data_IF_460286130444
#
_entry.id   IF_460286130444
#
_cell.length_a   1.000
_cell.length_b   1.000
_cell.length_c   1.000
_cell.angle_alpha   90.00
_cell.angle_beta   90.00
_cell.angle_gamma   90.00
#
_symmetry.space_group_name_H-M   'P 1'
#
loop_
_entity.id
_entity.type
_entity.pdbx_description
1 polymer ?
#
# COMPACT_ATOMS: atom_id res chain seq x y z
N UNK A 1 8.70 -14.33 -2.26
CA UNK A 1 9.58 -13.58 -1.18
C UNK A 1 9.43 -12.18 -2.06
N UNK A 2 9.03 -10.99 -1.31
CA UNK A 2 8.49 -9.87 -2.35
C UNK A 2 9.41 -8.88 -2.33
N UNK A 3 10.28 -8.89 -4.22
CA UNK A 3 11.06 -8.20 -4.08
C UNK A 3 10.23 -6.25 -4.55
N UNK A 4 11.49 -5.57 -4.58
CA UNK A 4 10.74 -4.05 -5.59
C UNK A 4 10.45 -4.40 -6.66
N UNK A 5 11.25 -5.56 -7.77
CA UNK A 5 10.80 -6.12 -8.99
C UNK A 5 9.37 -6.09 -9.00
N UNK A 6 8.67 -7.10 -7.82
CA UNK A 6 7.58 -7.41 -7.64
C UNK A 6 6.64 -6.44 -8.10
N UNK A 7 7.09 -5.50 -6.80
CA UNK A 7 6.31 -4.72 -6.47
C UNK A 7 6.32 -3.27 -7.27
N UNK A 8 7.27 -3.28 -8.04
CA UNK A 8 7.47 -2.22 -8.98
C UNK A 8 6.42 -2.72 -10.73
N UNK A 9 6.72 -3.85 -10.48
CA UNK A 9 5.00 -4.44 -11.40
C UNK A 9 3.89 -4.52 -11.01
N UNK A 10 4.17 -4.94 -9.93
CA UNK A 10 2.20 -5.03 -9.17
C UNK A 10 1.60 -2.99 -9.59
N UNK A 11 2.37 -2.21 -9.32
CA UNK A 11 2.43 -0.35 -9.20
C UNK A 11 1.77 -0.12 -10.63
N UNK A 12 2.95 -1.10 -11.43
CA UNK A 12 2.54 -0.51 -12.98
C UNK A 12 1.12 -0.76 -13.26
N UNK A 13 0.86 -2.45 -13.67
CA UNK A 13 -0.22 -2.36 -13.55
C UNK A 13 -1.74 -2.16 -12.76
N UNK A 14 -1.30 -1.32 -11.58
CA UNK A 14 -2.24 -1.13 -10.61
C UNK A 14 -2.89 -1.87 -10.03
N UNK A 15 -2.18 -3.19 -9.58
CA UNK A 15 -3.00 -4.39 -8.87
C UNK A 15 -3.69 -5.32 -9.92
N UNK A 16 -3.82 -4.82 -11.11
CA UNK A 16 -4.66 -5.43 -11.91
C UNK A 16 -4.01 -6.80 -12.37
N UNK A 17 -3.85 -7.68 -12.40
CA UNK A 17 -3.27 -9.29 -12.47
C UNK A 17 -3.42 -9.68 -14.03
N UNK A 18 -4.88 -9.58 -14.11
CA UNK A 18 -5.52 -9.71 -15.44
C UNK A 18 -4.86 -8.71 -16.81
N UNK A 19 -4.34 -7.34 -16.79
CA UNK A 19 -3.84 -6.49 -16.79
C UNK A 19 -2.74 -7.47 -17.13
N UNK A 20 -1.76 -7.61 -16.42
CA UNK A 20 -0.25 -7.98 -16.56
C UNK A 20 -0.18 -9.35 -17.43
N UNK A 21 -1.20 -10.02 -17.25
CA UNK A 21 -1.37 -11.55 -18.02
C UNK A 21 -1.26 -10.90 -19.66
N UNK A 22 -2.21 -10.17 -19.69
CA UNK A 22 -2.60 -9.92 -21.03
C UNK A 22 -1.96 -9.24 -21.73
N UNK A 23 -1.00 -8.25 -21.23
CA UNK A 23 -0.16 -7.11 -22.27
C UNK A 23 1.47 -6.78 -21.35
N UNK A 24 1.29 -7.73 -20.60
CA UNK A 24 2.76 -7.76 -19.71
C UNK A 24 3.76 -8.38 -20.70
N UNK A 25 5.13 -8.22 -20.67
CA UNK A 25 6.34 -9.30 -21.65
C UNK A 25 6.80 -10.33 -20.65
N UNK A 26 7.13 -10.79 -21.40
CA UNK A 26 7.28 -12.47 -20.50
C UNK A 26 8.56 -12.16 -19.49
N UNK A 27 9.28 -11.57 -19.06
CA UNK A 27 10.06 -11.28 -17.89
C UNK A 27 8.75 -10.46 -16.62
N UNK A 28 8.18 -9.59 -17.14
CA UNK A 28 6.87 -8.98 -16.20
C UNK A 28 6.00 -9.68 -15.98
N UNK A 29 5.63 -10.91 -16.59
CA UNK A 29 4.64 -12.17 -15.92
C UNK A 29 5.65 -13.57 -15.71
N UNK A 30 7.29 -12.94 -15.84
CA UNK A 30 7.76 -14.31 -14.92
C UNK A 30 8.27 -13.71 -13.50
N UNK A 31 7.77 -12.43 -13.06
CA UNK A 31 8.96 -11.71 -12.34
C UNK A 31 7.68 -11.66 -11.20
N UNK A 32 6.41 -12.18 -11.13
CA UNK A 32 5.48 -12.40 -9.96
C UNK A 32 4.32 -13.51 -9.92
N UNK A 33 4.52 -14.60 -9.08
CA UNK A 33 3.37 -15.53 -9.35
C UNK A 33 2.03 -15.06 -8.71
N UNK A 34 0.76 -15.36 -9.45
CA UNK A 34 -0.39 -15.52 -8.75
C UNK A 34 -0.64 -15.12 -6.98
N UNK A 35 0.27 -16.29 -6.36
CA UNK A 35 -0.02 -16.13 -5.11
C UNK A 35 1.00 -14.58 -4.51
N UNK A 36 1.95 -14.65 -5.10
CA UNK A 36 2.61 -12.93 -4.75
C UNK A 36 1.94 -11.92 -4.97
N UNK A 37 1.11 -11.95 -6.30
CA UNK A 37 0.70 -10.94 -6.04
C UNK A 37 -0.63 -10.32 -5.62
N UNK A 38 -1.63 -11.59 -5.40
CA UNK A 38 -2.30 -12.22 -3.98
C UNK A 38 -2.26 -11.93 -2.65
N UNK A 39 -1.13 -12.25 -2.36
CA UNK A 39 -0.10 -11.81 -1.24
C UNK A 39 -0.02 -10.08 -1.05
N UNK A 40 0.50 -9.46 -2.33
CA UNK A 40 0.97 -7.75 -1.88
C UNK A 40 -0.59 -7.08 -1.94
N UNK A 41 -1.62 -7.67 -2.38
CA UNK A 41 -2.93 -6.85 -2.74
C UNK A 41 -3.79 -7.26 -1.08
N UNK A 42 -3.63 -8.15 -0.05
CA UNK A 42 -3.67 -8.33 1.18
C UNK A 42 -2.89 -7.61 1.71
N UNK A 43 -1.50 -7.71 1.96
CA UNK A 43 -0.85 -6.91 2.55
C UNK A 43 -1.21 -5.69 2.91
N UNK A 44 -1.20 -4.74 1.16
CA UNK A 44 -1.75 -3.32 1.33
C UNK A 44 -3.26 -3.34 1.82
N UNK A 45 -4.13 -4.23 1.53
CA UNK A 45 -5.23 -3.83 2.79
C UNK A 45 -4.55 -3.73 4.23
N UNK A 46 -4.17 -4.80 4.56
CA UNK A 46 -4.15 -5.02 6.33
C UNK A 46 -3.47 -3.71 6.59
N UNK A 47 -2.40 -3.01 5.52
CA UNK A 47 -1.56 -2.06 5.73
C UNK A 47 -2.55 -0.57 6.03
N UNK A 48 -3.74 -0.47 5.72
CA UNK A 48 -4.59 0.42 5.35
C UNK A 48 -5.38 0.09 6.54
N UNK A 49 -5.69 -0.95 7.01
CA UNK A 49 -6.58 -1.12 8.38
C UNK A 49 -5.75 -0.92 9.59
N UNK A 50 -4.34 -0.84 9.76
CA UNK A 50 -3.73 -0.64 10.69
C UNK A 50 -3.45 0.82 10.80
N UNK A 51 -3.50 1.93 9.71
CA UNK A 51 -3.44 2.71 9.48
C UNK A 51 -4.52 3.78 9.68
N UNK A 52 -6.07 3.21 9.56
CA UNK A 52 -6.97 3.60 10.06
C UNK A 52 -7.43 3.58 11.62
N UNK A 53 -6.54 2.66 12.19
CA UNK A 53 -6.52 2.07 13.94
C UNK A 53 -8.03 1.39 14.27
N UNK A 54 -7.95 0.47 12.63
CA UNK A 54 -9.11 -0.64 12.68
C UNK A 54 -8.96 -2.03 13.16
N UNK A 55 -7.66 -2.25 14.09
CA UNK A 55 -7.62 -3.73 14.08
C UNK A 55 -6.53 -3.13 15.84
N UNK A 56 -6.59 -4.69 15.95
CA UNK A 56 -5.73 -4.67 17.54
C UNK A 56 -4.21 -4.79 17.46
N UNK A 57 -3.49 -4.68 18.77
CA UNK A 57 -2.56 -4.18 18.48
C UNK A 57 -1.86 -5.42 18.19
N UNK A 58 -2.27 -6.71 18.30
CA UNK A 58 -1.61 -8.53 17.99
C UNK A 58 -1.95 -8.31 16.70
N UNK A 59 -2.70 -7.81 16.07
CA UNK A 59 -3.04 -8.05 14.55
C UNK A 59 -1.66 -6.99 13.86
N UNK A 60 -1.49 -5.74 14.47
CA UNK A 60 -0.68 -5.03 13.53
C UNK A 60 0.74 -5.45 13.99
N UNK A 61 0.94 -6.34 15.29
CA UNK A 61 2.41 -6.92 15.59
C UNK A 61 2.80 -7.91 14.63
N UNK A 62 1.52 -8.50 13.84
CA UNK A 62 1.51 -10.13 13.44
C UNK A 62 1.80 -9.57 11.67
N UNK A 63 1.19 -8.19 11.41
CA UNK A 63 1.37 -8.00 10.11
C UNK A 63 3.04 -7.39 10.32
N UNK A 64 3.29 -6.89 11.19
CA UNK A 64 4.65 -6.51 11.03
C UNK A 64 5.86 -7.69 10.72
N UNK A 65 5.64 -8.66 11.77
CA UNK A 65 6.22 -10.06 11.09
C UNK A 65 5.75 -10.46 9.57
N UNK A 66 5.10 -10.29 9.48
CA UNK A 66 4.55 -10.94 7.98
C UNK A 66 5.34 -9.99 6.98
N UNK A 67 5.41 -8.91 6.93
CA UNK A 67 5.99 -8.08 6.17
C UNK A 67 7.47 -8.01 6.31
N UNK A 68 7.98 -8.22 7.46
CA UNK A 68 9.47 -8.78 7.74
C UNK A 68 9.90 -10.15 7.44
N UNK A 69 8.84 -11.26 7.38
CA UNK A 69 8.95 -12.37 7.00
C UNK A 69 9.36 -12.89 5.41
N UNK A 70 8.41 -11.92 4.75
CA UNK A 70 8.05 -11.73 3.11
C UNK A 70 9.16 -10.89 2.73
N UNK A 71 9.39 -9.69 2.48
CA UNK A 71 10.48 -8.79 1.98
C UNK A 71 11.71 -9.29 2.06
N UNK A 72 12.29 -9.11 0.63
CA UNK A 72 13.58 -9.16 0.49
C UNK A 72 14.34 -8.12 1.18
N UNK A 73 13.94 -7.22 1.81
CA UNK A 73 15.25 -6.25 2.42
C UNK A 73 14.21 -4.58 2.40
N UNK A 74 14.58 -3.92 3.45
CA UNK A 74 14.18 -2.77 3.63
C UNK A 74 13.76 -1.82 3.01
N UNK A 75 13.96 -1.88 1.59
CA UNK A 75 13.91 -1.02 0.28
C UNK A 75 12.37 -1.73 -0.27
N UNK A 76 12.12 -2.84 -0.11
CA UNK A 76 10.83 -3.57 -0.59
C UNK A 76 9.57 -3.30 0.94
N UNK A 77 10.64 -3.35 1.85
CA UNK A 77 9.74 -2.59 2.70
C UNK A 77 8.81 -1.12 2.47
N UNK A 78 9.82 -0.60 2.07
CA UNK A 78 9.42 0.91 2.42
C UNK A 78 8.32 1.34 1.00
N UNK A 79 8.86 0.81 0.23
CA UNK A 79 8.30 0.68 -1.19
C UNK A 79 6.57 0.22 -1.91
N UNK A 80 6.67 -0.69 -0.43
CA UNK A 80 4.83 -1.52 -0.52
C UNK A 80 4.13 -0.33 0.44
N UNK A 81 5.05 0.60 2.05
CA UNK A 81 3.99 1.05 2.54
C UNK A 81 4.12 2.90 1.06
N UNK A 82 4.82 2.76 0.46
CA UNK A 82 4.78 3.48 -0.59
C UNK A 82 3.30 3.61 -0.81
N UNK A 83 3.41 2.34 -1.69
CA UNK A 83 2.22 2.02 -2.79
C UNK A 83 0.54 2.07 -1.89
N UNK A 84 0.67 1.64 -0.41
CA UNK A 84 -0.42 1.89 0.29
C UNK A 84 -0.91 3.25 0.67
N UNK A 85 0.00 4.02 0.90
CA UNK A 85 -0.21 5.26 0.74
C UNK A 85 -0.76 6.24 -0.39
N UNK A 86 -0.61 5.96 -1.58
CA UNK A 86 -1.08 6.39 -2.97
C UNK A 86 -2.33 5.50 -2.60
N UNK A 87 -2.56 4.31 -3.04
CA UNK A 87 -3.96 3.75 -2.81
C UNK A 87 -4.97 4.53 -1.59
N UNK A 88 -4.58 4.81 -0.35
CA UNK A 88 -5.25 5.41 0.38
C UNK A 88 -5.66 6.63 -0.32
N UNK A 89 -4.76 7.71 -0.72
CA UNK A 89 -4.88 8.98 -1.28
C UNK A 89 -5.61 8.70 -2.02
N UNK A 90 -5.65 8.03 -3.19
CA UNK A 90 -6.78 7.79 -4.10
C UNK A 90 -7.95 7.51 -3.68
N UNK A 91 -8.32 7.25 -2.74
CA UNK A 91 -9.75 6.67 -1.99
C UNK A 91 -10.07 7.78 -1.57
N UNK A 92 -9.46 8.63 -1.04
CA UNK A 92 -9.67 10.03 0.03
C UNK A 92 -10.09 11.38 -1.30
N UNK A 93 -9.91 11.27 -2.06
CA UNK A 93 -10.30 12.43 -3.29
C UNK A 93 -11.94 12.26 -3.03
N UNK A 94 -12.39 13.27 -2.54
CA UNK A 94 -13.85 13.41 -2.18
C UNK A 94 -14.29 14.13 -3.60
N UNK A 95 -15.58 14.21 -3.80
CA UNK A 95 -16.44 15.32 -4.64
C UNK A 95 -16.29 16.48 -4.40
N UNK A 96 -16.04 17.77 -5.13
CA UNK A 96 -15.40 19.06 -4.73
C UNK A 96 -16.47 19.23 -3.80
N UNK A 97 -17.81 19.46 -2.98
CA UNK A 97 -18.52 19.49 -2.70
C UNK A 97 -17.65 19.72 -0.88
N UNK A 98 -16.89 18.71 -0.47
CA UNK A 98 -16.49 18.12 0.72
C UNK A 98 -15.07 19.01 1.03
N UNK A 99 -14.38 20.28 -0.36
CA UNK A 99 -12.98 20.33 0.24
C UNK A 99 -12.92 21.36 1.52
N UNK A 100 -13.94 21.73 1.88
CA UNK A 100 -13.79 22.62 3.11
C UNK A 100 -13.57 22.13 4.37
N UNK A 101 -14.09 20.53 4.39
CA UNK A 101 -14.02 20.19 5.90
C UNK A 101 -12.35 19.68 5.82
N UNK A 102 -12.05 19.06 4.64
CA UNK A 102 -10.44 19.17 4.51
C UNK A 102 -9.17 19.68 4.89
N UNK A 103 -9.77 20.91 4.48
CA UNK A 103 -8.64 22.28 5.12
C UNK A 103 -8.56 22.53 6.48
N UNK A 104 -9.76 22.10 7.57
CA UNK A 104 -9.97 22.37 8.47
C UNK A 104 -9.42 20.82 9.70
N UNK A 105 -9.25 19.88 9.08
CA UNK A 105 -8.48 18.70 9.05
C UNK A 105 -6.91 18.54 8.70
N UNK A 106 -6.38 18.96 7.81
CA UNK A 106 -5.40 19.05 7.59
C UNK A 106 -4.55 20.32 8.62
N UNK A 107 -5.58 21.57 8.71
CA UNK A 107 -4.65 22.43 9.54
C UNK A 107 -4.41 21.98 11.15
N UNK A 108 -5.54 21.06 11.68
CA UNK A 108 -5.65 20.22 12.50
C UNK A 108 -4.11 19.28 12.66
N UNK A 109 -4.24 18.91 11.93
CA UNK A 109 -2.77 18.03 11.89
C UNK A 109 -1.88 18.59 11.75
N UNK A 110 -1.44 19.26 11.55
CA UNK A 110 -0.17 20.31 11.09
C UNK A 110 0.23 20.91 12.23
N UNK A 111 -1.30 21.65 13.20
CA UNK A 111 -0.90 22.13 14.25
C UNK A 111 -0.73 21.01 15.51
N UNK A 112 -0.60 20.05 15.42
CA UNK A 112 -0.35 19.01 16.57
C UNK A 112 0.73 18.53 16.23
N UNK A 113 1.12 18.41 14.94
CA UNK A 113 2.94 17.76 15.26
C UNK A 113 3.75 18.94 14.68
N UNK A 114 3.03 19.82 14.97
CA UNK A 114 4.45 21.36 15.00
C UNK A 114 4.06 21.85 16.03
N UNK A 115 4.35 21.44 17.30
CA UNK A 115 4.13 22.91 18.28
C UNK A 115 5.54 23.64 18.20
N UNK A 116 5.46 24.66 17.99
CA UNK A 116 6.62 25.67 17.84
C UNK A 116 6.62 25.53 19.38
#
# INVERSE_FOLDING_TARGET
MLTNESLTFYEKFGGDLDHLIRVGNKAEQASVTDEEWGFIKSLLQDILLVKKKLVSKEYEENLVAQIKANCSDESAIEKLYGIADRQNRARENPRPENRGIWKSIISLFQSINNPG
#
